data_IF_588843488038
#
_entry.id   IF_588843488038
#
_cell.length_a   1.000
_cell.length_b   1.000
_cell.length_c   1.000
_cell.angle_alpha   90.00
_cell.angle_beta   90.00
_cell.angle_gamma   90.00
#
_symmetry.space_group_name_H-M   'P 1'
#
loop_
_entity.id
_entity.type
_entity.pdbx_description
1 polymer ?
#
# COMPACT_ATOMS: atom_id res chain seq x y z
N UNK A 1 -12.68 11.58 11.80
CA UNK A 1 -11.49 10.89 10.77
C UNK A 1 -10.01 11.08 11.25
N UNK A 2 -9.55 10.26 11.54
CA UNK A 2 -8.19 9.93 11.57
C UNK A 2 -7.02 9.97 10.24
N UNK A 3 -6.82 11.10 9.95
CA UNK A 3 -5.60 10.82 9.06
C UNK A 3 -4.74 9.81 9.04
N UNK A 4 -4.81 8.99 7.73
CA UNK A 4 -3.91 7.79 7.86
C UNK A 4 -1.97 8.38 7.96
N UNK A 5 -1.48 7.76 8.76
CA UNK A 5 -0.15 7.74 9.09
C UNK A 5 0.73 7.79 7.27
N UNK A 6 1.27 8.89 7.06
CA UNK A 6 2.27 8.75 6.37
C UNK A 6 3.75 8.76 6.16
N UNK A 7 4.16 8.02 5.57
CA UNK A 7 5.61 7.62 5.43
C UNK A 7 6.56 7.85 4.13
N UNK A 8 7.38 8.29 3.79
CA UNK A 8 8.72 8.14 2.62
C UNK A 8 9.86 6.83 3.14
N UNK A 9 9.09 5.82 1.90
CA UNK A 9 10.13 4.55 2.32
C UNK A 9 10.36 3.90 0.69
N UNK A 10 11.40 3.32 0.89
CA UNK A 10 11.63 2.90 -0.65
C UNK A 10 10.21 1.63 -1.02
N UNK A 11 10.25 1.60 -2.52
CA UNK A 11 8.79 0.76 -3.08
C UNK A 11 9.90 0.11 -4.14
N UNK A 12 9.54 -1.32 -3.85
CA UNK A 12 9.91 -2.27 -4.42
C UNK A 12 9.60 -2.46 -6.15
N UNK A 13 8.36 -1.32 -6.44
CA UNK A 13 7.65 -1.81 -8.03
C UNK A 13 7.99 -0.27 -8.26
N UNK A 14 8.41 0.57 -7.57
CA UNK A 14 8.68 2.22 -8.09
C UNK A 14 10.59 2.41 -8.61
N UNK A 15 11.37 1.65 -7.45
CA UNK A 15 12.51 1.57 -7.21
C UNK A 15 12.98 2.78 -7.13
N UNK A 16 12.47 3.37 -5.84
CA UNK A 16 12.70 4.76 -5.47
C UNK A 16 11.82 4.93 -4.07
N UNK A 17 12.29 5.82 -3.23
CA UNK A 17 11.94 6.43 -2.19
C UNK A 17 10.57 7.45 -2.46
N UNK A 18 9.25 6.10 -1.78
CA UNK A 18 7.68 6.79 -1.63
C UNK A 18 6.99 7.16 -1.12
N UNK A 19 6.24 8.55 -1.03
CA UNK A 19 4.98 8.45 0.09
C UNK A 19 4.56 7.03 0.22
N UNK A 20 4.28 6.55 1.72
CA UNK A 20 3.78 5.37 1.64
C UNK A 20 2.67 5.71 2.70
N UNK A 21 1.03 5.53 2.87
CA UNK A 21 0.48 5.64 4.11
C UNK A 21 -0.22 4.67 4.63
N UNK A 22 -0.32 4.50 5.62
CA UNK A 22 -1.51 3.34 6.45
C UNK A 22 -2.54 3.11 5.47
N UNK A 23 -3.04 1.66 5.64
CA UNK A 23 -4.59 1.36 5.08
C UNK A 23 -5.60 1.89 5.78
N UNK A 24 -6.47 1.94 5.03
CA UNK A 24 -7.59 2.70 5.46
C UNK A 24 -8.40 1.16 5.88
N UNK A 25 -9.85 1.51 6.69
CA UNK A 25 -10.11 0.28 7.42
C UNK A 25 -10.78 -0.61 5.94
N UNK A 26 -11.66 0.08 5.33
CA UNK A 26 -11.83 -0.95 4.17
C UNK A 26 -10.67 -1.73 3.45
N UNK A 27 -9.69 -1.20 2.95
CA UNK A 27 -8.41 -2.12 2.28
C UNK A 27 -7.76 -3.31 3.30
N UNK A 28 -7.49 -2.25 4.59
CA UNK A 28 -7.16 -3.36 5.28
C UNK A 28 -8.35 -4.94 5.39
N UNK A 29 -9.60 -4.67 5.40
CA UNK A 29 -10.28 -5.64 5.79
C UNK A 29 -10.33 -6.15 4.38
N UNK A 30 -10.44 -5.94 3.12
CA UNK A 30 -10.15 -6.22 1.81
C UNK A 30 -8.89 -7.20 2.22
N UNK A 31 -7.42 -6.68 2.48
CA UNK A 31 -6.01 -7.29 2.51
C UNK A 31 -6.20 -8.14 3.58
N UNK A 32 -7.34 -8.42 4.50
CA UNK A 32 -7.49 -9.56 5.37
C UNK A 32 -8.14 -10.62 5.21
N UNK A 33 -8.98 -10.47 4.24
CA UNK A 33 -9.57 -11.19 3.45
C UNK A 33 -8.56 -11.79 2.35
N UNK A 34 -8.07 -11.50 1.41
CA UNK A 34 -7.13 -11.89 0.38
C UNK A 34 -5.85 -12.38 1.40
N UNK A 35 -5.78 -12.28 2.52
CA UNK A 35 -4.23 -12.77 3.24
C UNK A 35 -4.47 -14.34 4.25
N UNK A 36 -6.33 -14.21 4.34
CA UNK A 36 -6.63 -15.11 5.46
C UNK A 36 -5.86 -14.60 6.97
N UNK A 37 -6.15 -13.20 6.77
CA UNK A 37 -4.98 -12.63 8.51
C UNK A 37 -6.24 -11.96 9.24
N UNK A 38 -5.52 -11.62 10.43
CA UNK A 38 -6.40 -10.70 11.35
C UNK A 38 -5.31 -9.29 11.77
N UNK A 39 -4.06 -9.45 11.65
CA UNK A 39 -3.49 -8.33 11.43
C UNK A 39 -2.96 -7.82 9.84
N UNK A 40 -3.33 -6.57 9.49
CA UNK A 40 -2.25 -5.79 8.44
C UNK A 40 -2.31 -4.77 8.50
N UNK A 41 -2.01 -4.31 10.13
CA UNK A 41 -1.81 -2.82 10.16
C UNK A 41 -0.55 -2.40 9.75
N UNK A 42 0.52 -3.36 9.90
CA UNK A 42 2.03 -3.33 9.48
C UNK A 42 2.15 -2.80 8.29
N UNK A 43 1.06 -3.00 7.02
CA UNK A 43 1.54 -2.80 5.89
C UNK A 43 1.36 -1.00 5.57
N UNK A 44 2.09 -0.74 4.76
CA UNK A 44 1.74 0.59 3.95
C UNK A 44 1.57 0.72 2.25
N UNK A 45 0.70 1.64 1.81
CA UNK A 45 0.27 1.64 0.87
C UNK A 45 1.20 2.75 -0.21
N UNK A 46 1.98 2.38 -0.82
CA UNK A 46 2.63 3.32 -1.54
C UNK A 46 1.34 4.55 -2.53
N UNK A 47 1.70 5.82 -2.03
CA UNK A 47 0.77 6.63 -2.84
C UNK A 47 0.90 6.96 -4.07
N UNK A 48 2.40 7.08 -4.71
CA UNK A 48 3.24 7.42 -5.69
C UNK A 48 2.24 6.97 -6.93
N UNK A 49 1.93 8.11 -7.76
CA UNK A 49 1.35 8.79 -8.87
C UNK A 49 2.32 8.06 -10.06
N UNK A 50 2.30 7.19 -10.95
CA UNK A 50 2.38 6.39 -11.85
C UNK A 50 2.40 6.75 -13.47
N UNK A 51 1.01 7.24 -13.11
CA UNK A 51 0.27 8.34 -14.55
C UNK A 51 -0.34 9.00 -13.99
N UNK A 52 -0.06 10.97 -14.20
CA UNK A 52 -0.81 11.81 -13.97
C UNK A 52 -1.94 12.05 -14.48
N UNK A 53 -2.24 11.63 -16.00
CA UNK A 53 -3.14 12.43 -17.04
C UNK A 53 -4.29 11.23 -16.49
N UNK A 54 -4.47 9.81 -15.58
CA UNK A 54 -5.02 8.91 -15.26
C UNK A 54 -4.88 8.73 -14.17
N UNK A 55 -4.51 9.40 -12.94
CA UNK A 55 -4.57 9.28 -11.77
C UNK A 55 -4.05 8.39 -11.20
N UNK A 56 -3.37 7.42 -12.02
CA UNK A 56 -3.07 5.96 -11.97
C UNK A 56 -1.77 5.83 -10.32
N UNK A 57 -2.43 5.44 -9.22
CA UNK A 57 -1.19 5.13 -8.26
C UNK A 57 -0.65 3.64 -8.50
N UNK A 58 0.55 3.84 -7.77
CA UNK A 58 1.45 2.34 -7.38
C UNK A 58 0.64 0.97 -6.48
N UNK A 59 -0.20 1.68 -5.44
CA UNK A 59 -0.92 1.02 -4.60
C UNK A 59 0.04 -0.11 -3.88
N UNK A 60 1.19 -0.25 -4.43
CA UNK A 60 1.71 -1.73 -4.25
C UNK A 60 1.99 -1.46 -2.63
N UNK A 61 1.84 -2.68 -1.72
CA UNK A 61 2.18 -2.79 -0.21
C UNK A 61 3.47 -3.25 -0.16
N UNK A 62 3.89 -2.76 1.07
CA UNK A 62 5.06 -3.73 1.54
C UNK A 62 4.48 -2.92 3.26
N UNK A 63 5.96 -3.53 4.16
CA UNK A 63 5.56 -3.18 5.59
C UNK A 63 6.73 -2.44 6.09
N UNK A 64 6.93 -1.84 7.34
CA UNK A 64 8.13 -0.53 7.75
C UNK A 64 9.37 -1.41 7.72
N UNK A 65 9.31 -2.94 7.82
CA UNK A 65 10.71 -3.14 7.60
C UNK A 65 11.11 -4.07 6.68
N UNK A 66 9.98 -4.49 6.01
CA UNK A 66 9.75 -5.49 4.69
C UNK A 66 9.79 -4.51 3.31
N UNK A 67 10.78 -4.52 2.14
CA UNK A 67 10.26 -4.15 0.91
C UNK A 67 9.30 -4.66 0.09
N UNK A 68 9.37 -6.23 0.04
CA UNK A 68 8.63 -6.99 -0.19
C UNK A 68 8.29 -8.20 0.54
N UNK A 69 7.13 -7.91 1.36
CA UNK A 69 6.37 -8.84 1.86
C UNK A 69 5.30 -9.96 1.23
N UNK A 70 5.59 -9.79 0.18
CA UNK A 70 4.70 -11.13 -0.82
C UNK A 70 5.95 -11.50 -2.15
N UNK A 71 5.32 -12.74 -2.37
CA UNK A 71 6.28 -12.92 -3.76
C UNK A 71 5.90 -12.23 -5.03
N UNK A 72 4.71 -11.62 -5.17
CA UNK A 72 4.25 -10.83 -6.45
C UNK A 72 3.79 -9.86 -5.73
N UNK A 73 3.70 -8.38 -6.45
CA UNK A 73 2.95 -7.04 -6.34
C UNK A 73 2.01 -7.01 -5.47
N UNK A 74 1.50 -7.11 -4.47
CA UNK A 74 -0.37 -7.06 -4.25
C UNK A 74 -0.54 -5.44 -4.22
N UNK A 75 -1.40 -5.24 -5.19
CA UNK A 75 -2.07 -3.95 -5.56
C UNK A 75 -3.47 -4.10 -4.92
N UNK A 76 -3.57 -2.91 -3.89
CA UNK A 76 -5.04 -2.50 -3.15
C UNK A 76 -5.97 -2.19 -4.36
N UNK A 77 -6.68 -2.54 -4.25
CA UNK A 77 -8.31 -2.04 -5.48
C UNK A 77 -8.79 -0.60 -5.25
N UNK A 78 -8.24 0.16 -6.46
CA UNK A 78 -8.94 1.40 -6.23
C UNK A 78 -10.72 1.41 -5.58
N UNK A 79 -11.15 1.77 -4.94
CA UNK A 79 -12.83 1.74 -4.87
C UNK A 79 -13.49 2.95 -5.00
N UNK A 80 -14.18 2.35 -6.21
CA UNK A 80 -14.80 2.93 -7.24
C UNK A 80 -15.45 4.03 -6.43
#
# INVERSE_FOLDING_TARGET
>A
MTTPRTMTLPCWTCDAEQQHRQLTRTEQDWLKERLGRTGVNEFWLCENVLDADTGRRCRNLRTGFVMKPFPKAVRVPVPE
#
